data_IF_731393705034
#
_entry.id   IF_731393705034
#
_cell.length_a   1.000
_cell.length_b   1.000
_cell.length_c   1.000
_cell.angle_alpha   90.00
_cell.angle_beta   90.00
_cell.angle_gamma   90.00
#
_symmetry.space_group_name_H-M   'P 1'
#
loop_
_entity.id
_entity.type
_entity.pdbx_description
1 polymer ?
#
# COMPACT_ATOMS: atom_id res chain seq x y z
N UNK A 1 10.52 -5.50 -11.87
CA UNK A 1 10.02 -5.26 -10.06
C UNK A 1 8.90 -4.62 -10.19
N UNK A 2 7.96 -4.40 -8.94
CA UNK A 2 6.71 -4.43 -8.64
C UNK A 2 6.36 -3.22 -7.56
N UNK A 3 5.99 -1.97 -7.67
CA UNK A 3 5.92 -0.95 -6.58
C UNK A 3 4.54 -0.64 -6.25
N UNK A 4 3.92 -0.58 -5.21
CA UNK A 4 2.99 -0.15 -4.78
C UNK A 4 2.45 1.02 -4.16
N UNK A 5 1.28 1.76 -4.24
CA UNK A 5 0.85 3.13 -4.14
C UNK A 5 -0.76 3.18 -4.10
N UNK A 6 -0.92 3.64 -2.60
CA UNK A 6 -2.01 3.77 -2.17
C UNK A 6 -2.95 4.84 -2.93
N UNK A 7 -4.16 4.55 -3.32
CA UNK A 7 -4.89 5.12 -4.23
C UNK A 7 -6.16 5.10 -3.26
N UNK A 8 -7.22 6.54 -3.94
CA UNK A 8 -8.70 5.89 -3.80
C UNK A 8 -8.90 6.06 -5.23
N UNK A 9 -8.30 7.29 -5.94
CA UNK A 9 -8.77 7.59 -7.76
C UNK A 9 -8.04 6.87 -8.43
N UNK A 10 -7.24 6.18 -8.03
CA UNK A 10 -6.02 5.78 -9.37
C UNK A 10 -5.23 6.43 -9.81
N UNK A 11 -4.92 7.81 -9.05
CA UNK A 11 -4.15 8.53 -10.21
C UNK A 11 -3.32 9.59 -9.12
N UNK A 12 -3.89 9.79 -7.95
CA UNK A 12 -3.46 10.47 -6.79
C UNK A 12 -2.71 9.44 -5.62
N UNK A 13 -1.99 10.09 -4.70
CA UNK A 13 -1.39 9.24 -3.52
C UNK A 13 -2.50 9.02 -2.17
N UNK A 14 -2.98 8.46 -2.13
CA UNK A 14 -3.86 8.40 -0.38
C UNK A 14 -3.04 9.21 0.41
N UNK A 15 -3.48 10.24 1.49
CA UNK A 15 -2.77 10.42 2.36
C UNK A 15 -3.23 10.03 3.80
N UNK A 16 -3.71 8.57 3.40
CA UNK A 16 -4.15 7.63 4.76
C UNK A 16 -3.91 6.35 4.20
N UNK A 17 -2.93 5.49 4.92
CA UNK A 17 -2.34 4.33 3.78
C UNK A 17 -4.12 3.57 4.68
N UNK A 18 -4.32 3.62 5.95
CA UNK A 18 -5.62 2.75 6.90
C UNK A 18 -7.12 2.76 5.29
N UNK A 19 -7.10 4.24 5.25
CA UNK A 19 -8.07 5.00 4.67
C UNK A 19 -8.31 4.23 2.90
N UNK A 20 -7.44 4.39 2.35
CA UNK A 20 -7.20 4.20 0.79
C UNK A 20 -7.86 2.73 0.60
N UNK A 21 -8.80 3.15 -0.87
CA UNK A 21 -9.27 1.76 -0.89
C UNK A 21 -8.68 0.77 -2.10
N UNK A 22 -7.93 1.45 -2.70
CA UNK A 22 -6.76 0.50 -3.60
C UNK A 22 -5.35 0.69 -3.49
N UNK A 23 -4.89 -0.30 -4.40
CA UNK A 23 -3.13 0.14 -4.61
C UNK A 23 -3.61 0.21 -6.18
N UNK A 24 -2.62 0.94 -6.73
CA UNK A 24 -1.71 0.89 -8.07
C UNK A 24 -0.65 0.10 -8.03
N UNK A 25 -0.11 -0.84 -8.70
CA UNK A 25 0.76 -1.66 -8.60
C UNK A 25 1.32 -1.57 -9.88
N UNK A 26 2.76 -0.65 -10.47
CA UNK A 26 3.50 -0.13 -11.19
C UNK A 26 4.18 -1.44 -11.57
N UNK A 27 4.40 -1.81 -12.60
CA UNK A 27 5.47 -2.72 -12.89
C UNK A 27 6.74 -2.40 -13.57
N UNK A 28 7.99 -2.08 -13.32
CA UNK A 28 8.74 -1.68 -13.67
C UNK A 28 9.81 -2.55 -14.21
N UNK A 29 10.66 -2.69 -15.56
CA UNK A 29 11.28 -3.25 -15.43
C UNK A 29 12.49 -2.51 -16.62
N UNK A 30 14.02 -2.79 -15.60
CA UNK A 30 14.83 -1.95 -16.23
C UNK A 30 15.06 -0.47 -16.25
N UNK A 31 14.25 0.22 -15.61
CA UNK A 31 14.44 1.51 -14.78
C UNK A 31 12.69 1.93 -15.88
N UNK A 32 12.00 1.28 -16.47
CA UNK A 32 10.96 1.75 -16.92
C UNK A 32 9.68 1.05 -16.32
N UNK A 33 8.57 2.02 -16.48
CA UNK A 33 7.51 1.53 -16.04
C UNK A 33 6.83 0.77 -17.38
N UNK A 34 6.24 -0.59 -17.15
CA UNK A 34 5.93 -1.39 -18.14
C UNK A 34 4.28 -1.51 -18.24
N UNK A 35 3.76 -1.02 -16.88
CA UNK A 35 2.55 -1.12 -16.76
C UNK A 35 1.60 -1.09 -15.52
N UNK A 36 0.75 -0.27 -14.99
CA UNK A 36 0.24 -0.85 -14.14
C UNK A 36 -1.25 -0.94 -13.82
N UNK A 37 -1.65 -1.76 -12.44
CA UNK A 37 -3.24 -2.25 -12.32
C UNK A 37 -3.61 -2.02 -11.52
N UNK A 38 -5.11 -1.62 -11.02
CA UNK A 38 -5.20 -1.40 -10.00
C UNK A 38 -5.61 -2.54 -8.44
N UNK A 39 -5.82 -2.63 -7.99
CA UNK A 39 -5.59 -3.83 -6.96
C UNK A 39 -6.98 -3.40 -5.54
N UNK A 40 -7.53 -4.10 -5.45
CA UNK A 40 -8.39 -3.75 -4.28
C UNK A 40 -7.53 -4.28 -3.00
N UNK A 41 -7.45 -3.11 -2.11
CA UNK A 41 -6.65 -2.91 -0.84
C UNK A 41 -7.44 -3.80 0.04
N UNK A 42 -8.93 -4.13 0.34
CA UNK A 42 -9.27 -5.13 0.79
C UNK A 42 -9.08 -6.31 0.26
N UNK A 43 -8.53 -7.45 0.37
CA UNK A 43 -8.74 -8.31 -0.11
C UNK A 43 -9.91 -8.92 -0.53
N UNK A 44 -10.41 -9.18 0.51
CA UNK A 44 -11.38 -9.94 0.46
C UNK A 44 -12.79 -9.52 -0.16
N UNK A 45 -12.82 -8.99 -0.30
CA UNK A 45 -13.92 -8.67 -0.51
C UNK A 45 -14.60 -9.26 -1.93
N UNK A 46 -13.95 -9.74 -2.29
CA UNK A 46 -14.28 -10.35 -2.98
C UNK A 46 -15.45 -10.78 -3.22
N UNK A 47 -16.03 -10.97 -3.19
CA UNK A 47 -17.26 -11.60 -3.10
C UNK A 47 -17.75 -11.61 -1.71
N UNK A 48 -17.32 -11.35 -1.34
CA UNK A 48 -17.74 -11.43 -0.68
C UNK A 48 -18.76 -11.55 0.53
N UNK A 49 -19.25 -11.83 1.16
CA UNK A 49 -19.32 -11.71 1.35
C UNK A 49 -19.40 -11.41 2.43
N UNK A 50 -19.73 -11.61 3.00
CA UNK A 50 -19.98 -10.67 3.96
C UNK A 50 -19.82 -10.59 5.13
N UNK A 51 -20.47 -11.38 5.29
CA UNK A 51 -20.47 -11.26 5.88
C UNK A 51 -19.45 -11.41 7.43
N UNK A 52 -19.75 -12.00 7.13
CA UNK A 52 -18.95 -12.02 8.03
C UNK A 52 -18.61 -11.67 8.94
N UNK A 53 -18.85 -11.70 9.14
CA UNK A 53 -18.37 -11.11 9.69
C UNK A 53 -18.09 -11.00 10.52
N UNK A 54 -18.43 -10.56 10.60
CA UNK A 54 -17.85 -10.94 11.32
C UNK A 54 -17.45 -10.84 12.53
N UNK A 55 -17.86 -10.89 12.88
CA UNK A 55 -17.78 -10.70 13.79
C UNK A 55 -16.91 -10.57 14.25
N UNK A 56 -16.92 -10.35 14.71
CA UNK A 56 -16.27 -10.46 15.15
C UNK A 56 -15.80 -10.13 16.03
N UNK A 57 -14.55 -9.69 15.70
CA UNK A 57 -13.88 -9.55 16.20
C UNK A 57 -13.25 -8.93 16.89
N UNK A 58 -12.76 -9.23 16.94
CA UNK A 58 -12.51 -8.59 18.20
C UNK A 58 -11.19 -8.27 18.50
N UNK A 59 -9.60 -8.36 18.40
CA UNK A 59 -9.04 -8.39 19.44
C UNK A 59 -7.47 -8.00 18.62
N UNK A 60 -6.61 -8.11 19.57
CA UNK A 60 -5.38 -7.98 18.74
C UNK A 60 -5.43 -9.10 17.50
N UNK A 61 -4.95 -10.36 17.81
CA UNK A 61 -4.49 -11.28 16.62
C UNK A 61 -5.69 -10.91 15.53
N UNK A 62 -6.66 -10.21 15.77
CA UNK A 62 -7.54 -9.99 14.03
C UNK A 62 -6.91 -9.11 13.54
N UNK A 63 -6.46 -7.70 14.64
CA UNK A 63 -6.23 -6.77 13.73
C UNK A 63 -4.87 -7.02 12.92
N UNK A 64 -4.05 -7.78 13.46
CA UNK A 64 -2.91 -9.00 12.73
C UNK A 64 -3.24 -9.47 11.18
N UNK A 65 -4.26 -10.04 11.51
CA UNK A 65 -4.86 -10.92 10.20
C UNK A 65 -5.34 -9.75 9.16
N UNK A 66 -6.28 -8.89 10.04
CA UNK A 66 -6.33 -7.78 8.87
C UNK A 66 -5.02 -6.94 8.29
N UNK A 67 -4.68 -6.62 8.90
CA UNK A 67 -3.39 -5.80 8.19
C UNK A 67 -2.46 -7.18 7.06
N UNK A 68 -2.10 -8.24 7.94
CA UNK A 68 -1.52 -9.38 6.77
C UNK A 68 -2.33 -9.18 5.52
N UNK A 69 -3.77 -9.82 5.76
CA UNK A 69 -5.30 -9.56 4.54
C UNK A 69 -4.56 -8.47 3.37
N UNK A 70 -4.79 -6.82 4.10
CA UNK A 70 -4.32 -6.27 2.81
C UNK A 70 -2.83 -6.03 2.27
N UNK A 71 -2.36 -6.84 3.18
CA UNK A 71 -0.83 -6.65 2.55
C UNK A 71 -0.81 -7.88 1.78
N UNK A 72 -1.57 -8.95 1.48
CA UNK A 72 -1.31 -10.54 0.84
C UNK A 72 -1.32 -9.45 -0.51
N UNK A 73 -2.48 -8.92 -1.06
CA UNK A 73 -2.53 -8.34 -2.28
C UNK A 73 -1.06 -8.16 -2.99
N UNK A 74 0.08 -7.52 -2.46
CA UNK A 74 0.78 -6.56 -2.88
C UNK A 74 2.17 -7.62 -2.31
N UNK A 75 1.69 -8.82 -2.18
CA UNK A 75 3.36 -9.54 -1.73
C UNK A 75 4.44 -9.73 -2.73
N UNK A 76 4.06 -9.42 -4.14
CA UNK A 76 4.50 -9.73 -5.04
C UNK A 76 5.50 -8.06 -5.25
N UNK A 77 5.20 -7.39 -4.37
CA UNK A 77 6.02 -5.97 -4.44
C UNK A 77 7.34 -5.67 -3.34
N UNK A 78 7.98 -4.80 -4.24
CA UNK A 78 9.35 -4.23 -3.35
C UNK A 78 9.29 -2.95 -2.55
N UNK A 79 8.03 -2.34 -3.01
CA UNK A 79 7.83 -1.21 -1.80
C UNK A 79 6.39 -0.66 -2.21
N UNK A 80 5.80 0.11 -0.90
CA UNK A 80 4.83 0.98 -1.36
C UNK A 80 4.70 2.06 -0.46
N UNK A 81 3.91 2.88 -1.89
CA UNK A 81 4.51 4.48 -1.55
C UNK A 81 2.95 5.32 -0.52
N UNK A 82 2.91 6.15 0.23
CA UNK A 82 1.43 6.65 0.90
C UNK A 82 1.80 8.01 1.55
N UNK A 83 1.21 8.79 1.29
CA UNK A 83 1.16 9.86 2.17
C UNK A 83 1.15 10.19 3.43
N UNK A 84 0.69 9.39 3.84
CA UNK A 84 0.64 8.90 5.70
C UNK A 84 0.48 8.03 6.09
N UNK A 85 0.91 7.46 7.03
CA UNK A 85 0.66 6.05 7.98
C UNK A 85 0.91 5.80 9.04
N UNK A 86 -0.06 4.46 9.98
CA UNK A 86 0.48 4.90 11.25
C UNK A 86 1.75 3.76 11.72
N UNK A 87 2.62 3.56 12.59
CA UNK A 87 3.37 3.23 13.15
C UNK A 87 2.89 1.44 12.87
N UNK A 88 2.01 1.57 12.83
CA UNK A 88 1.45 -0.49 13.11
C UNK A 88 1.58 -0.35 11.39
N UNK A 89 0.73 0.00 10.79
CA UNK A 89 1.09 -0.22 9.10
C UNK A 89 2.96 -0.48 8.84
N UNK A 90 3.19 0.73 8.80
CA UNK A 90 4.72 0.82 8.45
C UNK A 90 5.54 -0.75 8.82
N UNK A 91 5.37 -1.15 10.26
CA UNK A 91 5.97 -2.04 11.04
C UNK A 91 5.45 -3.46 9.96
N UNK A 92 3.86 -3.31 9.79
CA UNK A 92 3.80 -4.61 9.42
C UNK A 92 4.15 -4.87 7.63
N UNK A 93 4.03 -3.21 7.15
CA UNK A 93 4.74 -3.83 5.62
C UNK A 93 5.96 -3.90 5.84
N UNK A 94 7.13 -3.94 6.46
CA UNK A 94 8.55 -3.84 6.64
C UNK A 94 8.46 -5.38 7.16
N UNK A 95 7.83 -6.07 8.12
CA UNK A 95 7.78 -7.26 8.33
C UNK A 95 7.39 -7.93 6.75
N UNK A 96 6.54 -7.92 6.12
CA UNK A 96 6.56 -8.79 5.24
C UNK A 96 7.54 -8.57 3.60
N UNK A 97 8.39 -7.56 4.26
CA UNK A 97 9.61 -7.36 3.38
C UNK A 97 9.55 -6.29 2.33
N UNK A 98 8.36 -5.55 2.44
CA UNK A 98 7.64 -4.20 1.75
C UNK A 98 8.97 -2.89 2.31
N UNK A 99 9.21 -2.12 1.54
CA UNK A 99 9.52 -0.89 1.61
C UNK A 99 8.64 0.25 2.02
N UNK A 100 8.41 0.49 2.89
CA UNK A 100 7.39 1.38 2.77
C UNK A 100 7.80 2.75 2.71
N UNK A 101 7.32 3.72 2.00
CA UNK A 101 7.75 5.49 2.01
C UNK A 101 6.56 6.24 2.14
N UNK A 102 7.04 7.35 2.91
CA UNK A 102 6.17 8.31 3.38
C UNK A 102 6.31 9.31 2.72
N UNK A 103 5.80 9.85 1.61
CA UNK A 103 5.67 10.92 0.47
C UNK A 103 5.04 12.04 0.76
N UNK A 104 5.50 13.37 -0.13
CA UNK A 104 4.58 14.87 -0.04
C UNK A 104 4.25 14.89 -1.76
N UNK A 105 4.54 14.21 -2.34
CA UNK A 105 4.15 13.82 -3.64
C UNK A 105 2.70 13.52 -3.86
N UNK A 106 2.25 14.27 -4.79
CA UNK A 106 0.52 14.00 -4.50
C UNK A 106 -0.13 13.18 -5.95
N UNK A 107 1.25 12.84 -7.05
CA UNK A 107 0.65 11.82 -8.19
C UNK A 107 1.32 10.61 -8.00
N UNK A 108 0.95 9.55 -7.95
CA UNK A 108 1.34 8.33 -7.72
C UNK A 108 2.50 7.86 -9.21
N UNK A 109 2.66 8.66 -9.92
CA UNK A 109 3.52 8.17 -10.73
C UNK A 109 4.60 9.38 -10.69
N UNK A 110 4.45 10.03 -10.63
CA UNK A 110 5.69 11.18 -9.94
C UNK A 110 6.33 10.24 -8.78
N UNK A 111 5.75 9.85 -7.93
CA UNK A 111 6.69 8.91 -6.54
C UNK A 111 7.02 7.39 -7.23
N UNK A 112 6.95 7.20 -8.28
CA UNK A 112 7.20 5.93 -8.82
C UNK A 112 8.74 6.16 -9.81
N UNK A 113 8.34 7.48 -10.28
CA UNK A 113 9.54 7.91 -11.04
C UNK A 113 10.75 8.40 -9.77
N UNK A 114 10.44 8.94 -9.12
CA UNK A 114 11.48 9.13 -8.04
C UNK A 114 11.82 7.99 -7.35
N UNK A 115 11.04 6.91 -6.89
CA UNK A 115 11.67 5.69 -6.59
C UNK A 115 12.85 5.47 -7.40
N UNK A 116 12.35 5.10 -8.86
CA UNK A 116 13.11 4.28 -9.89
C UNK A 116 15.03 4.73 -9.94
N UNK A 117 14.26 6.48 -9.69
CA UNK A 117 15.94 7.00 -9.85
C UNK A 117 16.79 7.33 -8.80
N UNK A 118 15.86 6.87 -7.44
CA UNK A 118 16.71 6.36 -6.25
C UNK A 118 16.46 7.82 -5.38
N UNK A 119 15.30 8.72 -5.99
CA UNK A 119 15.12 10.24 -5.34
C UNK A 119 14.16 10.47 -4.23
N UNK A 120 13.61 8.92 -4.40
CA UNK A 120 12.40 9.25 -3.06
C UNK A 120 12.80 9.36 -2.26
N UNK A 121 12.13 10.60 -1.15
CA UNK A 121 12.65 10.37 0.43
C UNK A 121 11.15 9.73 0.94
N UNK A 122 11.73 9.69 2.56
CA UNK A 122 10.78 9.03 3.37
C UNK A 122 10.37 10.19 4.46
N UNK A 123 9.44 10.70 4.47
CA UNK A 123 9.33 11.51 5.74
C UNK A 123 8.54 10.59 7.00
N UNK A 124 9.19 10.14 7.45
CA UNK A 124 8.66 8.88 8.89
C UNK A 124 8.62 9.83 10.21
N UNK A 125 9.00 11.24 9.73
CA UNK A 125 8.41 11.97 11.06
C UNK A 125 6.82 12.07 11.09
N UNK A 126 6.20 11.52 10.07
CA UNK A 126 4.63 12.22 9.69
C UNK A 126 3.94 10.40 10.01
N UNK A 127 5.04 9.52 10.67
CA UNK A 127 3.98 8.21 11.09
C UNK A 127 3.35 8.86 13.01
N UNK A 128 2.21 7.99 12.71
CA UNK A 128 1.43 8.70 13.77
C UNK A 128 0.34 7.16 14.40
#
# INVERSE_FOLDING_TARGET
>A
MKIAVVTDDGKTISQHFGRAMYYIVYDVKDGVVKGSEMRSKAAHHAGGEPHQHEEGGHHGPEADAKHNSMLSNISDCEALIARGMGWGAFEAIRNEGIKPFITDLELAEDAVKAYILGQLDSHTERLH
#
